data_IF_179955936999
#
_entry.id   IF_179955936999
#
_cell.length_a   1.000
_cell.length_b   1.000
_cell.length_c   1.000
_cell.angle_alpha   90.00
_cell.angle_beta   90.00
_cell.angle_gamma   90.00
#
_symmetry.space_group_name_H-M   'P 1'
#
loop_
_entity.id
_entity.type
_entity.pdbx_description
1 polymer ?
#
# COMPACT_ATOMS: atom_id res chain seq x y z
N UNK A 1 -19.21 52.91 42.33
CA UNK A 1 -20.10 52.85 41.55
C UNK A 1 -19.49 53.90 40.87
N UNK A 2 -18.73 53.12 39.82
CA UNK A 2 -18.08 53.91 38.53
C UNK A 2 -19.04 54.36 37.43
N UNK A 3 -19.35 55.48 37.44
CA UNK A 3 -20.01 56.35 36.32
C UNK A 3 -19.97 56.02 34.64
N UNK A 4 -20.79 55.74 33.60
CA UNK A 4 -20.88 55.93 32.45
C UNK A 4 -20.40 56.71 31.64
N UNK A 5 -19.55 56.41 30.40
CA UNK A 5 -18.85 57.69 29.56
C UNK A 5 -19.84 58.53 29.31
N UNK A 6 -20.41 60.12 29.82
CA UNK A 6 -21.01 60.48 28.89
C UNK A 6 -20.64 60.68 26.97
N UNK A 7 -21.17 60.74 26.17
CA UNK A 7 -21.68 60.57 25.14
C UNK A 7 -21.58 62.33 24.22
N UNK A 8 -20.22 63.02 24.50
CA UNK A 8 -20.38 64.04 24.00
C UNK A 8 -20.31 64.75 22.57
N UNK A 9 -21.10 64.58 21.65
CA UNK A 9 -21.23 65.00 20.45
C UNK A 9 -21.00 66.58 19.99
N UNK A 10 -19.28 67.22 19.51
CA UNK A 10 -19.41 68.03 19.17
C UNK A 10 -18.60 68.52 17.93
N UNK A 11 -19.67 68.58 16.99
CA UNK A 11 -19.60 69.00 15.45
C UNK A 11 -18.35 69.76 15.01
N UNK A 12 -17.33 69.63 14.34
CA UNK A 12 -16.40 70.15 13.33
C UNK A 12 -15.49 69.73 12.29
N UNK A 13 -16.21 69.67 11.30
CA UNK A 13 -15.69 68.91 10.35
C UNK A 13 -13.59 68.92 9.90
N UNK A 14 -13.35 67.77 10.35
CA UNK A 14 -12.38 67.41 9.73
C UNK A 14 -11.84 65.82 10.32
N UNK A 15 -11.28 65.13 8.55
CA UNK A 15 -11.13 63.72 8.33
C UNK A 15 -10.26 63.20 9.36
N UNK A 16 -11.18 62.44 9.94
CA UNK A 16 -10.38 61.25 10.97
C UNK A 16 -10.48 59.99 10.33
N UNK A 17 -9.95 59.60 9.78
CA UNK A 17 -9.75 58.36 9.58
C UNK A 17 -8.99 57.32 10.31
N UNK A 18 -9.53 56.27 11.34
CA UNK A 18 -8.97 55.90 12.31
C UNK A 18 -8.17 55.21 11.35
N UNK A 19 -6.43 55.33 11.86
CA UNK A 19 -5.29 54.26 11.10
C UNK A 19 -5.65 53.35 12.33
N UNK A 20 -5.95 52.31 11.33
CA UNK A 20 -6.10 50.91 12.24
C UNK A 20 -4.21 49.94 11.51
N UNK A 21 -3.87 50.68 13.06
CA UNK A 21 -2.64 49.52 13.46
C UNK A 21 -3.06 48.16 13.83
N UNK A 22 -2.55 47.45 12.48
CA UNK A 22 -2.85 45.60 12.89
C UNK A 22 -1.63 45.27 13.33
N UNK A 23 -1.79 45.26 14.42
CA UNK A 23 -0.40 44.34 14.82
C UNK A 23 -0.04 43.42 14.32
N UNK A 24 1.01 43.12 13.86
CA UNK A 24 1.48 41.75 13.56
C UNK A 24 1.24 40.26 14.85
N UNK A 25 0.61 40.29 14.56
CA UNK A 25 0.04 38.77 15.65
C UNK A 25 1.81 37.63 15.14
N UNK A 26 2.43 37.73 15.49
CA UNK A 26 3.68 36.84 15.74
C UNK A 26 2.94 35.38 16.47
N UNK A 27 2.16 34.99 15.97
CA UNK A 27 1.93 33.70 16.73
C UNK A 27 2.89 32.82 17.10
N UNK A 28 3.32 32.61 18.59
CA UNK A 28 4.42 32.30 19.49
C UNK A 28 5.21 30.40 18.93
N UNK A 29 5.83 30.50 18.70
CA UNK A 29 6.67 29.41 17.77
C UNK A 29 6.38 28.54 18.63
N UNK A 30 5.71 28.04 20.43
CA UNK A 30 5.63 27.04 20.98
C UNK A 30 3.92 26.36 20.14
N UNK A 31 3.31 27.25 20.16
CA UNK A 31 1.80 27.32 18.98
C UNK A 31 2.19 26.46 18.17
N UNK A 32 2.71 26.52 16.95
CA UNK A 32 3.61 25.77 15.33
C UNK A 32 3.80 24.64 15.96
N UNK A 33 5.00 24.31 17.47
CA UNK A 33 5.44 22.64 18.13
C UNK A 33 4.23 22.25 18.55
N UNK A 34 3.39 22.65 19.23
CA UNK A 34 1.91 21.94 19.63
C UNK A 34 1.38 21.53 18.58
N UNK A 35 0.62 22.72 17.48
CA UNK A 35 -0.05 22.17 16.25
C UNK A 35 0.79 21.42 15.18
N UNK A 36 2.22 21.04 15.35
CA UNK A 36 2.63 19.80 14.63
C UNK A 36 2.81 18.71 15.12
N UNK A 37 2.55 18.67 16.76
CA UNK A 37 3.01 17.19 17.73
C UNK A 37 1.41 16.40 17.43
N UNK A 38 0.15 17.74 17.61
CA UNK A 38 -1.16 17.20 17.13
C UNK A 38 -1.39 16.54 15.91
N UNK A 39 -0.57 17.37 14.91
CA UNK A 39 -1.04 16.62 13.50
C UNK A 39 0.02 15.26 13.34
N UNK A 40 0.76 15.18 13.91
CA UNK A 40 2.06 14.42 13.75
C UNK A 40 1.16 12.94 14.12
N UNK A 41 0.40 13.04 15.45
CA UNK A 41 -0.68 12.47 15.83
C UNK A 41 -1.50 11.84 15.73
N UNK A 42 -2.35 12.58 15.13
CA UNK A 42 -3.74 12.16 14.24
C UNK A 42 -2.93 11.86 12.56
N UNK A 43 -2.12 12.17 12.19
CA UNK A 43 -1.21 11.31 11.14
C UNK A 43 -0.53 10.16 11.28
N UNK A 44 -0.22 10.09 12.79
CA UNK A 44 0.09 8.27 13.33
C UNK A 44 -0.74 7.77 13.47
N UNK A 45 -2.02 8.08 14.26
CA UNK A 45 -3.17 7.23 14.22
C UNK A 45 -3.88 7.23 13.14
N UNK A 46 -3.85 7.92 11.95
CA UNK A 46 -4.41 7.37 10.85
C UNK A 46 -4.12 6.57 9.61
N UNK A 47 -2.51 6.67 10.28
CA UNK A 47 -1.43 5.64 9.71
C UNK A 47 -1.61 4.50 9.98
N UNK A 48 -1.83 4.34 11.52
CA UNK A 48 -1.81 3.31 12.48
C UNK A 48 -3.51 2.32 12.15
N UNK A 49 -4.40 3.46 11.50
CA UNK A 49 -5.81 3.24 11.23
C UNK A 49 -5.72 2.85 9.72
N UNK A 50 -5.09 3.30 8.88
CA UNK A 50 -4.83 2.56 7.98
C UNK A 50 -3.90 0.88 8.04
N UNK A 51 -3.23 1.16 8.35
CA UNK A 51 -2.65 -0.77 8.54
C UNK A 51 -3.99 -1.40 9.58
N UNK A 52 -4.68 -1.16 9.92
CA UNK A 52 -5.79 -1.76 11.06
C UNK A 52 -6.82 -1.69 9.61
N UNK A 53 -6.89 -1.28 8.73
CA UNK A 53 -7.99 -1.91 7.38
C UNK A 53 -7.75 -2.65 6.92
N UNK A 54 -6.50 -3.36 7.17
CA UNK A 54 -5.70 -4.54 6.69
C UNK A 54 -6.72 -5.71 7.48
N UNK A 55 -6.73 -5.63 8.79
CA UNK A 55 -7.13 -6.18 9.58
C UNK A 55 -8.69 -6.52 9.53
N UNK A 56 -9.43 -5.61 9.48
CA UNK A 56 -10.85 -5.88 8.56
C UNK A 56 -11.16 -6.32 7.83
N UNK A 57 -10.32 -6.36 6.47
CA UNK A 57 -10.54 -7.51 5.54
C UNK A 57 -10.53 -9.13 5.63
N UNK A 58 -9.71 -8.85 6.89
CA UNK A 58 -9.78 -10.20 7.68
C UNK A 58 -10.92 -11.09 8.42
N UNK A 59 -12.08 -9.62 8.47
CA UNK A 59 -13.39 -10.49 9.28
C UNK A 59 -14.67 -10.88 8.19
N UNK A 60 -14.34 -10.43 6.81
CA UNK A 60 -15.15 -10.58 5.84
C UNK A 60 -14.92 -11.91 5.68
N UNK A 61 -15.80 -13.30 6.64
CA UNK A 61 -15.39 -14.31 6.07
C UNK A 61 -17.00 -14.61 5.23
N UNK A 62 -16.46 -15.00 4.15
CA UNK A 62 -17.45 -15.22 2.88
C UNK A 62 -18.31 -16.47 3.77
N UNK A 63 -19.59 -16.74 2.79
CA UNK A 63 -20.36 -17.71 3.44
C UNK A 63 -20.13 -19.13 3.75
N UNK A 64 -18.83 -18.77 2.88
CA UNK A 64 -18.12 -20.54 2.85
C UNK A 64 -17.28 -20.37 4.48
N UNK A 65 -16.55 -19.39 4.71
CA UNK A 65 -15.89 -19.18 6.14
C UNK A 65 -14.79 -19.06 5.67
N UNK A 66 -14.16 -18.65 4.30
CA UNK A 66 -12.81 -18.58 3.81
C UNK A 66 -12.61 -16.87 4.02
N UNK A 67 -11.41 -16.45 4.58
CA UNK A 67 -11.26 -14.95 3.72
C UNK A 67 -9.83 -15.02 2.69
N UNK A 68 -10.10 -13.90 2.17
CA UNK A 68 -9.23 -13.56 0.86
C UNK A 68 -7.61 -14.30 1.32
N UNK A 69 -7.32 -13.51 2.55
CA UNK A 69 -6.07 -13.58 3.05
C UNK A 69 -5.35 -15.02 3.10
N UNK A 70 -6.34 -15.98 3.50
CA UNK A 70 -6.12 -17.53 3.49
C UNK A 70 -6.05 -18.27 2.15
N UNK A 71 -6.81 -17.72 0.88
CA UNK A 71 -6.86 -18.08 -0.19
C UNK A 71 -5.48 -17.70 -1.03
N UNK A 72 -4.82 -16.44 -0.26
CA UNK A 72 -3.90 -15.70 -0.85
C UNK A 72 -2.21 -16.74 -0.20
N UNK A 73 -2.49 -16.58 0.92
CA UNK A 73 -1.73 -18.14 1.63
C UNK A 73 -1.36 -19.07 1.25
N UNK A 74 -2.53 -19.80 0.44
CA UNK A 74 -2.68 -21.20 0.04
C UNK A 74 -1.89 -21.00 -1.55
N UNK A 75 -2.47 -19.68 -2.18
CA UNK A 75 -1.30 -19.51 -3.25
C UNK A 75 -0.29 -19.52 -3.41
N UNK A 76 0.34 -18.53 -2.33
CA UNK A 76 2.32 -18.94 -2.05
C UNK A 76 2.55 -19.81 -1.51
N UNK A 77 1.93 -20.89 -1.17
CA UNK A 77 2.37 -22.16 -0.72
C UNK A 77 2.35 -23.16 -1.67
N UNK A 78 1.59 -23.26 -2.89
CA UNK A 78 1.24 -24.12 -3.73
C UNK A 78 1.59 -23.73 -5.07
N UNK A 79 2.19 -21.96 -5.02
CA UNK A 79 2.18 -21.34 -6.18
C UNK A 79 2.84 -21.97 -7.83
N UNK A 80 3.80 -22.96 -6.97
CA UNK A 80 5.06 -23.62 -8.50
C UNK A 80 3.76 -24.19 -9.67
N UNK A 81 2.86 -25.36 -8.87
CA UNK A 81 1.86 -26.02 -9.92
C UNK A 81 0.06 -25.49 -9.59
N UNK A 82 0.17 -24.72 -9.10
CA UNK A 82 -1.26 -24.40 -8.44
C UNK A 82 -2.06 -23.90 -10.00
N UNK A 83 -3.40 -24.16 -9.88
CA UNK A 83 -4.14 -23.93 -10.69
C UNK A 83 -5.02 -23.20 -10.78
N UNK A 84 -6.14 -22.72 -11.03
CA UNK A 84 -7.17 -22.08 -10.57
C UNK A 84 -8.49 -23.18 -10.23
N UNK A 85 -8.44 -23.93 -11.28
CA UNK A 85 -9.21 -24.85 -10.90
C UNK A 85 -8.83 -26.22 -9.95
N UNK A 86 -7.65 -25.83 -9.11
CA UNK A 86 -7.48 -26.58 -7.97
C UNK A 86 -7.68 -26.18 -6.73
N UNK A 87 -7.19 -24.66 -6.85
CA UNK A 87 -7.84 -23.56 -5.92
C UNK A 87 -8.98 -23.31 -5.70
N UNK A 88 -9.92 -23.21 -6.73
CA UNK A 88 -11.42 -23.29 -6.71
C UNK A 88 -12.05 -24.56 -5.84
N UNK A 89 -11.36 -25.42 -6.25
CA UNK A 89 -11.87 -26.87 -5.42
C UNK A 89 -11.64 -27.24 -4.01
N UNK A 90 -10.45 -26.51 -3.42
CA UNK A 90 -10.08 -26.32 -2.31
C UNK A 90 -10.36 -25.43 -1.36
N UNK A 91 -10.86 -24.22 -1.82
CA UNK A 91 -11.99 -23.61 -1.10
C UNK A 91 -13.37 -23.81 -1.32
N UNK A 92 -13.87 -24.95 -2.14
CA UNK A 92 -14.99 -25.08 -2.21
C UNK A 92 -15.92 -24.12 -3.31
N UNK A 93 -15.38 -23.25 -4.01
CA UNK A 93 -16.11 -22.71 -4.87
C UNK A 93 -15.94 -22.60 -6.46
N UNK A 94 -16.72 -22.76 -7.36
CA UNK A 94 -17.16 -22.29 -8.44
C UNK A 94 -15.52 -21.55 -9.21
N UNK A 95 -14.81 -22.15 -10.22
CA UNK A 95 -13.86 -21.44 -10.87
C UNK A 95 -13.98 -20.07 -10.87
N UNK A 96 -14.92 -19.42 -11.57
CA UNK A 96 -15.43 -17.93 -12.12
C UNK A 96 -15.62 -17.24 -10.81
N UNK A 97 -16.32 -18.07 -10.02
CA UNK A 97 -16.30 -17.00 -8.36
C UNK A 97 -14.94 -16.93 -7.56
N UNK A 98 -13.88 -17.89 -7.27
CA UNK A 98 -12.87 -17.55 -7.12
C UNK A 98 -12.34 -16.20 -7.59
N UNK A 99 -12.07 -16.58 -8.99
CA UNK A 99 -11.53 -15.47 -10.00
C UNK A 99 -11.95 -13.93 -9.94
N UNK A 100 -13.14 -13.92 -9.51
CA UNK A 100 -13.95 -12.55 -9.15
C UNK A 100 -13.93 -11.93 -8.19
N UNK A 101 -13.83 -13.15 -7.27
CA UNK A 101 -13.72 -12.84 -5.94
C UNK A 101 -12.19 -12.63 -5.52
N UNK A 102 -11.31 -13.02 -5.93
CA UNK A 102 -9.23 -12.71 -5.86
C UNK A 102 -9.36 -11.06 -6.83
N UNK A 103 -9.43 -10.86 -8.06
CA UNK A 103 -9.94 -10.05 -8.95
C UNK A 103 -10.51 -8.59 -7.72
N UNK A 104 -11.83 -8.67 -7.36
CA UNK A 104 -12.47 -7.79 -6.51
C UNK A 104 -11.46 -7.74 -5.00
N UNK A 105 -10.71 -8.20 -4.79
CA UNK A 105 -10.32 -7.96 -3.37
C UNK A 105 -9.47 -7.52 -3.58
N UNK A 106 -8.32 -8.22 -4.42
CA UNK A 106 -6.49 -7.34 -5.06
C UNK A 106 -6.07 -6.80 -6.20
N UNK A 107 -7.40 -6.05 -6.66
CA UNK A 107 -7.55 -5.60 -8.06
C UNK A 107 -6.63 -6.40 -9.20
N UNK A 108 -6.01 -7.62 -9.01
CA UNK A 108 -5.30 -8.40 -10.06
C UNK A 108 -5.86 -9.83 -10.04
N UNK A 109 -5.49 -10.50 -11.19
CA UNK A 109 -5.89 -11.83 -11.75
C UNK A 109 -5.25 -12.61 -10.92
N UNK A 110 -5.75 -13.87 -10.78
CA UNK A 110 -4.86 -15.23 -10.36
C UNK A 110 -3.55 -15.53 -10.97
N UNK A 111 -3.45 -15.34 -12.29
CA UNK A 111 -2.45 -15.25 -13.28
C UNK A 111 -1.50 -14.17 -12.93
N UNK A 112 -1.55 -13.12 -12.57
CA UNK A 112 -1.05 -12.02 -11.90
C UNK A 112 -0.53 -12.19 -10.93
N UNK A 113 -0.79 -12.95 -10.12
CA UNK A 113 -0.44 -13.22 -8.44
C UNK A 113 0.56 -14.24 -8.39
N UNK A 114 0.05 -15.47 -9.29
CA UNK A 114 0.83 -16.62 -9.36
C UNK A 114 2.48 -16.26 -10.09
N UNK A 115 2.13 -15.33 -11.35
CA UNK A 115 3.28 -14.76 -11.84
C UNK A 115 4.19 -13.77 -10.77
N UNK A 116 3.90 -12.79 -9.94
CA UNK A 116 4.19 -12.06 -9.07
C UNK A 116 5.19 -12.76 -7.85
N UNK A 117 4.50 -13.89 -7.35
CA UNK A 117 4.84 -14.57 -6.26
C UNK A 117 6.37 -15.32 -7.06
N UNK A 118 6.19 -15.75 -8.31
CA UNK A 118 7.17 -16.62 -8.97
C UNK A 118 8.49 -16.07 -9.05
N UNK A 119 8.17 -14.75 -9.59
CA UNK A 119 9.32 -14.13 -9.90
C UNK A 119 9.89 -13.36 -9.00
N UNK A 120 9.27 -13.13 -7.73
CA UNK A 120 9.62 -12.68 -6.80
C UNK A 120 10.83 -14.05 -5.67
N UNK A 121 9.85 -15.15 -5.82
CA UNK A 121 11.09 -16.30 -5.49
C UNK A 121 12.39 -16.45 -6.89
N UNK A 122 12.18 -16.57 -7.46
CA UNK A 122 13.32 -15.90 -8.65
C UNK A 122 14.43 -15.05 -8.10
N UNK A 123 13.98 -13.98 -7.99
CA UNK A 123 14.90 -12.55 -7.32
C UNK A 123 15.41 -13.14 -6.36
N UNK A 124 14.64 -13.59 -4.74
CA UNK A 124 15.00 -14.02 -3.51
C UNK A 124 16.67 -15.44 -4.29
N UNK A 125 15.71 -16.60 -5.54
CA UNK A 125 17.07 -17.65 -5.38
C UNK A 125 18.44 -16.80 -5.98
N UNK A 126 18.32 -15.83 -7.21
CA UNK A 126 19.25 -15.48 -7.43
C UNK A 126 20.16 -14.66 -6.74
N UNK A 127 19.73 -13.85 -5.46
CA UNK A 127 20.37 -13.18 -4.61
C UNK A 127 21.45 -14.16 -3.42
N UNK A 128 20.22 -14.87 -3.06
CA UNK A 128 20.73 -16.01 -2.04
C UNK A 128 21.59 -17.57 -2.31
N UNK A 129 21.30 -17.81 -4.11
CA UNK A 129 21.99 -18.87 -4.11
C UNK A 129 23.01 -18.61 -6.01
N UNK A 130 23.96 -19.96 -5.47
CA UNK A 130 24.56 -19.89 -7.18
C UNK A 130 24.03 -20.34 -7.76
N UNK A 131 22.60 -21.50 -7.73
CA UNK A 131 22.08 -22.15 -8.93
C UNK A 131 21.90 -21.30 -10.12
N UNK A 132 22.02 -22.72 -11.09
CA UNK A 132 21.65 -21.95 -12.60
C UNK A 132 20.26 -21.35 -12.61
N UNK A 133 20.58 -20.51 -13.96
CA UNK A 133 19.28 -19.87 -14.59
C UNK A 133 18.40 -21.00 -14.35
N UNK A 134 18.49 -22.22 -15.23
CA UNK A 134 17.42 -23.40 -15.15
C UNK A 134 17.11 -23.80 -14.45
N UNK A 135 18.05 -24.22 -13.23
CA UNK A 135 17.49 -24.58 -11.91
C UNK A 135 16.75 -23.55 -11.40
N UNK A 136 16.74 -22.21 -11.69
CA UNK A 136 16.20 -21.30 -10.59
C UNK A 136 14.62 -21.67 -11.56
N UNK A 137 14.91 -21.39 -12.74
CA UNK A 137 13.68 -21.98 -13.92
C UNK A 137 12.16 -22.85 -13.13
N UNK A 138 13.48 -24.14 -12.84
CA UNK A 138 12.40 -25.31 -12.14
C UNK A 138 11.75 -25.16 -11.13
N UNK A 139 12.87 -24.49 -9.92
CA UNK A 139 12.74 -24.19 -8.89
C UNK A 139 10.89 -23.56 -8.92
N UNK A 140 11.24 -22.29 -9.46
CA UNK A 140 10.05 -21.68 -9.63
C UNK A 140 8.67 -21.55 -10.36
N UNK A 141 9.07 -23.36 -10.61
CA UNK A 141 7.42 -24.02 -11.16
C UNK A 141 7.49 -22.97 -12.85
N UNK A 142 8.52 -22.68 -13.78
CA UNK A 142 7.99 -22.51 -14.83
C UNK A 142 8.48 -23.76 -16.26
N UNK A 143 7.91 -23.99 -16.77
CA UNK A 143 8.39 -25.67 -17.85
C UNK A 143 9.04 -25.08 -18.68
N UNK A 144 9.05 -24.16 -18.96
CA UNK A 144 9.78 -23.49 -20.43
C UNK A 144 10.84 -22.07 -19.68
N UNK A 145 12.37 -22.81 -20.02
CA UNK A 145 13.30 -22.01 -19.83
C UNK A 145 12.86 -20.31 -20.41
N UNK A 146 12.82 -20.94 -22.01
CA UNK A 146 12.61 -18.80 -22.82
C UNK A 146 11.82 -18.21 -22.08
N UNK A 147 10.56 -18.94 -21.90
CA UNK A 147 9.33 -18.13 -21.24
C UNK A 147 9.49 -17.61 -20.03
N UNK A 148 10.19 -18.25 -18.98
CA UNK A 148 10.96 -17.64 -17.52
C UNK A 148 11.68 -16.36 -18.34
N UNK A 149 12.15 -16.51 -19.02
CA UNK A 149 13.12 -15.55 -19.25
C UNK A 149 12.43 -14.25 -19.76
N UNK A 150 11.68 -14.32 -20.73
CA UNK A 150 11.12 -13.22 -21.57
C UNK A 150 10.34 -12.35 -20.08
N UNK A 151 9.35 -13.29 -19.76
CA UNK A 151 8.69 -12.78 -18.54
C UNK A 151 9.95 -11.93 -17.62
N UNK A 152 10.76 -12.33 -17.10
CA UNK A 152 11.69 -11.78 -16.29
C UNK A 152 12.45 -10.45 -16.93
N UNK A 153 13.03 -10.57 -18.08
CA UNK A 153 13.27 -9.63 -18.38
C UNK A 153 12.02 -8.35 -19.05
N UNK A 154 10.69 -8.91 -19.30
CA UNK A 154 9.81 -8.10 -19.59
C UNK A 154 9.41 -6.83 -17.90
N UNK A 155 9.80 -7.75 -16.97
CA UNK A 155 8.89 -7.42 -15.36
C UNK A 155 10.25 -6.89 -15.20
N UNK A 156 11.22 -7.00 -15.18
CA UNK A 156 12.98 -5.98 -14.61
C UNK A 156 13.65 -5.64 -15.61
N UNK A 157 13.13 -5.12 -16.56
CA UNK A 157 14.10 -4.88 -17.64
C UNK A 157 15.52 -5.16 -17.83
N UNK A 158 16.00 -6.31 -17.44
CA UNK A 158 17.04 -7.11 -17.57
C UNK A 158 16.91 -8.82 -17.20
N UNK A 159 18.05 -9.51 -17.55
CA UNK A 159 17.92 -10.95 -17.95
C UNK A 159 18.32 -11.20 -16.24
N UNK A 160 17.86 -12.81 -15.98
CA UNK A 160 17.82 -13.13 -14.67
C UNK A 160 19.54 -13.43 -14.04
N UNK A 161 20.69 -13.15 -14.55
CA UNK A 161 22.13 -13.14 -14.86
C UNK A 161 22.55 -12.17 -14.56
N UNK A 162 22.14 -11.00 -15.23
CA UNK A 162 22.44 -9.73 -14.90
C UNK A 162 21.85 -8.89 -13.61
N UNK A 163 20.75 -9.12 -13.57
CA UNK A 163 20.27 -9.45 -12.31
C UNK A 163 21.24 -10.28 -11.24
N UNK A 164 21.83 -11.19 -11.31
CA UNK A 164 22.15 -11.78 -10.13
C UNK A 164 23.70 -10.76 -10.17
N UNK A 165 24.38 -10.69 -10.97
CA UNK A 165 25.92 -9.71 -11.05
C UNK A 165 25.64 -8.26 -10.41
N UNK A 166 24.16 -7.50 -10.52
CA UNK A 166 24.33 -6.50 -10.13
C UNK A 166 23.91 -6.65 -8.63
N UNK A 167 23.23 -7.32 -8.17
CA UNK A 167 23.04 -7.69 -6.44
C UNK A 167 24.55 -8.23 -5.86
N UNK A 168 25.37 -8.62 -6.62
CA UNK A 168 26.44 -9.42 -5.78
C UNK A 168 27.75 -8.41 -5.88
N UNK A 169 27.87 -7.33 -6.42
CA UNK A 169 28.26 -5.87 -6.60
C UNK A 169 27.93 -5.61 -5.18
#
# INVERSE_FOLDING_TARGET
MTELPTLRYKGSNTLCIPEISVSSHRIPLTVWGSLMTVLLLIFWAMLLRFHKNDIESILTKDSTGNSVTEILNYLNRHYQSVTLHEAAKHFGYSTSHLSTLIKESTGRTFLQIIRDIKLNQACHALRETSLSNLAICELVGYESPEHFMRIFKKTYGMTPGEYRKKNRE
#
